data_IF_446896274464
#
_entry.id   IF_446896274464
#
_cell.length_a   1.000
_cell.length_b   1.000
_cell.length_c   1.000
_cell.angle_alpha   90.00
_cell.angle_beta   90.00
_cell.angle_gamma   90.00
#
_symmetry.space_group_name_H-M   'P 1'
#
loop_
_entity.id
_entity.type
_entity.pdbx_description
1 polymer ?
#
# COMPACT_ATOMS: atom_id res chain seq x y z
N UNK A 1 19.53 34.57 -14.30
CA UNK A 1 20.43 33.20 -14.21
C UNK A 1 19.45 32.39 -14.56
N UNK A 2 19.15 31.83 -15.42
CA UNK A 2 18.29 30.49 -15.80
C UNK A 2 18.81 29.26 -14.67
N UNK A 3 18.24 28.79 -13.90
CA UNK A 3 18.04 27.79 -12.85
C UNK A 3 18.76 26.64 -13.85
N UNK A 4 19.58 26.43 -13.97
CA UNK A 4 20.03 24.70 -14.36
C UNK A 4 19.08 23.21 -13.69
N UNK A 5 19.25 22.65 -14.90
CA UNK A 5 17.96 21.23 -14.51
C UNK A 5 18.31 20.49 -13.84
N UNK A 6 19.39 20.37 -13.63
CA UNK A 6 20.16 19.26 -12.53
C UNK A 6 19.80 20.35 -11.23
N UNK A 7 20.07 21.57 -10.92
CA UNK A 7 19.90 22.11 -10.13
C UNK A 7 18.24 22.25 -9.58
N UNK A 8 17.53 22.33 -11.02
CA UNK A 8 16.08 22.15 -10.21
C UNK A 8 15.59 21.29 -9.78
N UNK A 9 15.95 19.53 -10.77
CA UNK A 9 16.01 18.50 -10.30
C UNK A 9 15.85 18.00 -8.91
N UNK A 10 17.09 18.98 -8.03
CA UNK A 10 17.85 18.84 -6.78
C UNK A 10 16.67 19.80 -5.98
N UNK A 11 15.94 20.80 -6.22
CA UNK A 11 15.30 21.64 -5.81
C UNK A 11 13.95 21.06 -5.55
N UNK A 12 13.33 20.47 -6.67
CA UNK A 12 11.94 19.56 -6.89
C UNK A 12 12.39 18.62 -5.59
N UNK A 13 13.06 17.89 -5.68
CA UNK A 13 13.42 16.43 -4.38
C UNK A 13 13.26 17.46 -3.25
N UNK A 14 14.35 17.85 -3.10
CA UNK A 14 14.24 18.69 -1.59
C UNK A 14 12.79 19.25 -1.32
N UNK A 15 12.10 20.14 -1.61
CA UNK A 15 10.68 20.84 -1.88
C UNK A 15 9.83 19.78 -1.76
N UNK A 16 9.24 18.66 -2.46
CA UNK A 16 8.59 17.89 -1.74
C UNK A 16 8.92 16.95 -0.73
N UNK A 17 10.27 17.08 -0.34
CA UNK A 17 10.15 16.09 1.11
C UNK A 17 9.10 17.24 2.09
N UNK A 18 10.05 18.33 1.79
CA UNK A 18 9.47 19.73 2.92
C UNK A 18 7.94 19.53 2.86
N UNK A 19 7.00 19.57 1.54
CA UNK A 19 5.91 19.36 1.54
C UNK A 19 4.81 18.55 1.68
N UNK A 20 5.13 17.30 1.53
CA UNK A 20 4.21 15.94 1.53
C UNK A 20 4.75 14.97 2.75
N UNK A 21 3.99 14.42 3.40
CA UNK A 21 4.37 13.48 4.91
C UNK A 21 3.98 12.45 3.50
N UNK A 22 4.36 11.36 4.18
CA UNK A 22 5.04 10.23 3.69
C UNK A 22 3.47 9.71 3.56
N UNK A 23 3.19 8.87 2.41
CA UNK A 23 1.88 7.90 2.11
C UNK A 23 1.31 6.88 3.16
N UNK A 24 1.83 6.55 3.96
CA UNK A 24 1.27 5.91 5.12
C UNK A 24 0.83 6.78 6.29
N UNK A 25 1.66 8.01 6.47
CA UNK A 25 1.06 8.83 7.62
C UNK A 25 -0.49 9.77 7.01
N UNK A 26 -0.13 9.78 5.50
CA UNK A 26 -1.39 10.38 5.08
C UNK A 26 -2.71 9.35 5.28
N UNK A 27 -2.61 8.33 4.65
CA UNK A 27 -3.86 7.63 4.99
C UNK A 27 -3.87 6.99 6.35
N UNK A 28 -2.59 7.12 7.40
CA UNK A 28 -3.34 6.98 8.62
C UNK A 28 -3.74 8.12 9.08
N UNK A 29 -3.87 9.23 8.96
CA UNK A 29 -4.31 10.98 9.26
C UNK A 29 -5.66 10.75 9.26
N UNK A 30 -5.69 10.16 7.43
CA UNK A 30 -7.29 10.17 6.79
C UNK A 30 -8.19 8.88 7.90
N UNK A 31 -7.29 7.46 8.17
CA UNK A 31 -8.09 6.53 8.92
C UNK A 31 -8.76 7.03 10.31
N UNK A 32 -7.70 7.89 10.71
CA UNK A 32 -8.12 8.40 12.13
C UNK A 32 -9.07 9.68 11.98
N UNK A 33 -9.38 10.52 11.33
CA UNK A 33 -10.20 11.60 10.89
C UNK A 33 -11.19 10.71 10.46
N UNK A 34 -11.74 9.65 9.86
CA UNK A 34 -12.66 9.05 9.87
C UNK A 34 -13.57 8.41 10.81
N UNK A 35 -12.63 8.09 12.03
CA UNK A 35 -13.06 7.73 13.06
C UNK A 35 -12.89 5.53 13.00
N UNK A 36 -12.04 5.65 11.87
CA UNK A 36 -12.22 3.96 11.86
C UNK A 36 -11.09 3.22 13.01
N UNK A 37 -10.46 4.34 13.35
CA UNK A 37 -9.69 3.85 14.60
C UNK A 37 -10.50 3.12 15.82
N UNK A 38 -11.99 3.31 15.63
CA UNK A 38 -12.95 3.08 16.59
C UNK A 38 -13.63 2.30 16.29
N UNK A 39 -13.24 1.78 15.54
CA UNK A 39 -14.43 0.45 14.77
C UNK A 39 -13.74 -1.00 15.20
N UNK A 40 -15.13 -1.65 15.95
CA UNK A 40 -14.82 -2.83 16.00
C UNK A 40 -14.12 -4.03 14.98
N UNK A 41 -13.98 -4.65 15.34
CA UNK A 41 -13.35 -5.60 14.23
C UNK A 41 -14.33 -6.10 13.24
N UNK A 42 -15.40 -6.36 13.52
CA UNK A 42 -16.74 -7.13 12.50
C UNK A 42 -17.63 -5.47 11.59
N UNK A 43 -16.80 -4.34 11.95
CA UNK A 43 -17.08 -3.54 10.66
C UNK A 43 -15.50 -3.30 9.91
N UNK A 44 -14.39 -4.12 10.26
CA UNK A 44 -13.69 -4.31 9.33
C UNK A 44 -13.88 -5.23 8.34
N UNK A 45 -14.00 -6.03 8.99
CA UNK A 45 -14.94 -7.43 8.13
C UNK A 45 -15.92 -7.00 6.95
N UNK A 46 -16.79 -6.20 7.11
CA UNK A 46 -18.39 -6.03 6.60
C UNK A 46 -18.10 -5.15 5.70
N UNK A 47 -17.44 -4.09 5.88
CA UNK A 47 -16.76 -2.92 5.09
C UNK A 47 -15.73 -2.84 4.79
N UNK A 48 -15.08 -3.67 4.43
CA UNK A 48 -13.85 -3.05 3.75
C UNK A 48 -13.62 -2.51 3.03
N UNK A 49 -14.61 -3.07 1.59
CA UNK A 49 -14.86 -2.40 0.55
C UNK A 49 -14.92 -0.83 0.01
N UNK A 50 -16.02 -0.26 1.56
CA UNK A 50 -16.55 0.60 2.18
C UNK A 50 -15.23 1.51 2.73
N UNK A 51 -14.53 0.92 2.93
CA UNK A 51 -13.00 1.51 3.95
C UNK A 51 -12.00 1.83 3.11
N UNK A 52 -12.11 1.20 2.07
CA UNK A 52 -10.93 1.34 1.15
C UNK A 52 -11.54 2.75 -0.43
N UNK A 53 -12.86 2.33 -0.39
CA UNK A 53 -12.94 3.43 -1.23
C UNK A 53 -12.78 4.88 -0.43
N UNK A 54 -13.17 4.93 0.70
CA UNK A 54 -13.77 6.61 1.02
C UNK A 54 -12.62 6.69 1.31
N UNK A 55 -11.50 6.23 1.95
CA UNK A 55 -9.98 6.55 2.22
C UNK A 55 -9.11 6.61 1.20
N UNK A 56 -9.14 6.16 0.01
CA UNK A 56 -8.57 6.45 -1.76
C UNK A 56 -9.47 7.78 -2.09
N UNK A 57 -11.29 8.47 -2.25
CA UNK A 57 -11.31 9.41 -2.20
C UNK A 57 -10.79 10.67 -1.71
N UNK A 58 -10.64 10.49 -0.42
CA UNK A 58 -10.32 11.30 0.87
C UNK A 58 -8.86 11.32 0.67
N UNK A 59 -7.84 10.61 0.30
CA UNK A 59 -6.63 11.02 0.81
C UNK A 59 -6.17 11.81 -0.45
N UNK A 60 -6.84 11.18 -1.90
CA UNK A 60 -6.85 12.15 -3.50
C UNK A 60 -7.48 13.83 -3.26
N UNK A 61 -8.64 14.12 -1.98
CA UNK A 61 -8.64 15.04 -1.82
C UNK A 61 -8.19 16.18 -1.27
N UNK A 62 -7.39 15.55 -0.23
CA UNK A 62 -6.22 16.13 0.55
C UNK A 62 -4.89 16.36 -0.53
N UNK A 63 -4.29 15.13 -1.49
CA UNK A 63 -2.68 15.04 -1.82
C UNK A 63 -3.07 16.41 -3.14
N UNK A 64 -4.28 16.31 -3.85
CA UNK A 64 -4.35 16.82 -5.18
C UNK A 64 -4.11 18.19 -5.16
N UNK A 65 -5.02 19.05 -4.31
CA UNK A 65 -4.98 20.56 -3.97
C UNK A 65 -3.35 20.76 -3.49
N UNK A 66 -2.74 19.96 -2.93
CA UNK A 66 -1.16 20.10 -1.72
C UNK A 66 -0.15 20.06 -2.92
N UNK A 67 -0.51 19.08 -4.31
CA UNK A 67 0.31 18.96 -5.40
C UNK A 67 0.09 19.82 -6.32
N UNK A 68 -1.29 20.68 -6.77
CA UNK A 68 -1.04 22.03 -7.35
C UNK A 68 -0.34 22.75 -6.81
N UNK A 69 -0.70 23.25 -5.13
CA UNK A 69 -0.16 24.42 -4.74
C UNK A 69 1.71 24.04 -4.16
N UNK A 70 2.29 23.07 -4.19
CA UNK A 70 3.88 22.79 -4.86
C UNK A 70 4.39 23.02 -6.22
N UNK A 71 3.17 22.68 -7.26
CA UNK A 71 3.82 22.73 -8.48
C UNK A 71 3.63 24.25 -8.60
N UNK A 72 2.60 25.00 -8.60
CA UNK A 72 2.69 26.45 -8.22
C UNK A 72 3.91 26.71 -8.04
N UNK A 73 4.39 26.25 -6.81
CA UNK A 73 5.50 27.44 -5.91
C UNK A 73 6.55 27.20 -6.51
N UNK A 74 6.84 25.89 -7.16
CA UNK A 74 8.19 25.42 -7.56
C UNK A 74 8.08 25.73 -8.94
N UNK A 75 7.32 26.33 -10.19
CA UNK A 75 6.70 26.97 -11.02
C UNK A 75 7.32 28.70 -10.73
N UNK A 76 7.24 29.04 -10.12
CA UNK A 76 7.17 30.65 -9.46
C UNK A 76 8.82 30.55 -9.09
N UNK A 77 9.35 30.19 -8.74
CA UNK A 77 11.14 29.72 -8.04
C UNK A 77 12.08 29.91 -9.45
N UNK A 78 11.36 29.40 -10.77
CA UNK A 78 11.69 29.87 -12.09
C UNK A 78 11.53 31.16 -12.38
N UNK A 79 10.54 32.30 -11.90
CA UNK A 79 10.21 33.45 -12.28
C UNK A 79 11.59 34.29 -11.92
N UNK A 80 12.17 35.50 -13.06
CA UNK A 80 12.67 36.24 -12.25
C UNK A 80 11.65 38.03 -12.15
N UNK A 81 11.36 38.33 -11.60
CA UNK A 81 10.33 39.18 -11.90
C UNK A 81 11.21 40.48 -12.16
N UNK A 82 12.48 40.99 -12.35
CA UNK A 82 12.99 41.83 -12.73
C UNK A 82 12.79 42.26 -14.03
N UNK A 83 13.16 40.57 -14.44
CA UNK A 83 12.87 39.90 -15.82
C UNK A 83 11.67 40.64 -17.19
N UNK A 84 10.18 39.49 -15.91
CA UNK A 84 9.26 39.83 -15.96
C UNK A 84 8.67 41.38 -15.97
N UNK A 85 8.98 41.82 -15.15
CA UNK A 85 8.07 43.41 -15.10
C UNK A 85 8.53 44.06 -16.09
N UNK A 86 9.47 44.07 -17.32
CA UNK A 86 9.87 44.71 -18.63
C UNK A 86 9.07 44.10 -19.47
N UNK A 87 8.32 43.39 -19.38
CA UNK A 87 7.18 42.77 -20.33
C UNK A 87 5.91 42.78 -20.65
N UNK A 88 5.00 42.82 -21.32
CA UNK A 88 3.86 42.05 -21.58
C UNK A 88 3.64 41.43 -21.07
N UNK A 89 2.05 41.05 -20.05
CA UNK A 89 1.38 40.12 -19.56
C UNK A 89 1.98 38.63 -21.20
N UNK A 90 1.17 38.91 -22.14
CA UNK A 90 1.63 37.87 -23.25
C UNK A 90 2.93 37.90 -23.47
N UNK A 91 3.98 38.55 -23.34
CA UNK A 91 5.46 38.21 -23.84
C UNK A 91 5.43 37.81 -23.16
N UNK A 92 5.25 38.03 -21.11
CA UNK A 92 5.32 37.32 -20.41
C UNK A 92 5.29 35.67 -20.34
N UNK A 93 4.50 35.55 -20.40
CA UNK A 93 3.63 34.16 -20.44
C UNK A 93 4.51 33.63 -21.37
N UNK A 94 4.88 34.14 -23.25
CA UNK A 94 5.49 33.76 -24.10
C UNK A 94 6.56 32.94 -23.69
N UNK A 95 7.87 34.39 -23.01
CA UNK A 95 9.08 33.84 -22.45
C UNK A 95 9.26 32.68 -21.41
N UNK A 96 8.19 32.68 -20.49
CA UNK A 96 8.49 31.80 -19.61
C UNK A 96 8.15 30.17 -20.17
N UNK A 97 6.99 30.09 -21.19
CA UNK A 97 6.82 28.73 -21.66
C UNK A 97 7.85 28.35 -22.70
N UNK A 98 8.66 29.85 -23.47
CA UNK A 98 9.51 29.49 -24.10
C UNK A 98 11.46 29.04 -23.65
N UNK A 99 11.30 29.22 -22.39
CA UNK A 99 12.80 29.29 -21.98
C UNK A 99 12.28 28.31 -21.02
N UNK A 100 11.47 27.77 -19.98
CA UNK A 100 11.89 26.82 -19.52
C UNK A 100 10.60 25.88 -19.55
N UNK A 101 10.34 24.95 -20.82
CA UNK A 101 9.54 24.10 -21.36
C UNK A 101 10.14 23.08 -20.92
N UNK A 102 11.65 22.65 -20.96
CA UNK A 102 12.29 21.88 -19.99
C UNK A 102 12.22 21.54 -18.84
N UNK A 103 11.96 22.25 -17.65
CA UNK A 103 11.73 22.72 -16.67
C UNK A 103 10.11 22.39 -16.38
N UNK A 104 9.59 22.99 -16.82
CA UNK A 104 7.82 22.47 -16.83
C UNK A 104 7.50 20.92 -17.31
N UNK A 105 8.45 20.46 -18.60
CA UNK A 105 8.15 18.87 -18.40
C UNK A 105 8.80 18.12 -17.09
N UNK A 106 10.12 18.20 -16.51
CA UNK A 106 10.90 17.67 -15.81
C UNK A 106 9.47 17.76 -14.46
N UNK A 107 9.29 18.95 -14.04
CA UNK A 107 8.53 18.61 -13.02
C UNK A 107 7.24 18.27 -13.28
N UNK A 108 6.25 18.29 -14.03
CA UNK A 108 5.25 17.33 -14.53
C UNK A 108 5.27 15.97 -14.48
N UNK A 109 6.76 15.33 -14.83
CA UNK A 109 7.09 13.84 -15.44
C UNK A 109 7.79 13.26 -13.67
N UNK A 110 8.37 14.44 -12.74
CA UNK A 110 8.14 14.22 -11.15
C UNK A 110 6.69 14.12 -10.70
N UNK A 111 5.69 14.68 -10.90
CA UNK A 111 4.80 14.63 -10.46
C UNK A 111 4.34 13.38 -10.67
N UNK A 112 4.08 13.13 -11.66
CA UNK A 112 3.23 11.62 -12.54
C UNK A 112 3.71 10.64 -11.85
N UNK A 113 5.45 10.18 -11.61
CA UNK A 113 5.97 9.76 -11.09
C UNK A 113 6.08 9.48 -9.66
N UNK A 114 6.08 10.77 -8.63
CA UNK A 114 5.23 10.17 -7.73
C UNK A 114 3.99 10.30 -7.31
N UNK A 115 3.07 10.40 -8.32
CA UNK A 115 2.02 9.93 -8.08
C UNK A 115 1.50 8.15 -8.17
N UNK A 116 2.30 8.01 -9.13
CA UNK A 116 2.57 6.22 -9.02
C UNK A 116 2.67 5.97 -8.31
N UNK A 117 3.95 5.95 -7.25
CA UNK A 117 4.41 5.73 -6.22
C UNK A 117 3.93 5.71 -5.24
N UNK A 118 3.38 7.20 -4.54
CA UNK A 118 2.35 6.82 -3.88
C UNK A 118 1.01 6.22 -3.76
N UNK A 119 0.84 6.08 -4.93
CA UNK A 119 -0.93 5.70 -4.79
C UNK A 119 -0.65 3.98 -4.81
N UNK A 120 0.49 3.34 -5.36
CA UNK A 120 0.90 1.70 -4.90
C UNK A 120 0.88 1.94 -3.34
N UNK A 121 1.75 2.68 -2.39
CA UNK A 121 2.12 2.46 -1.21
C UNK A 121 0.98 2.77 -0.37
N UNK A 122 0.39 4.10 -0.85
CA UNK A 122 -1.16 4.10 0.29
C UNK A 122 -2.29 3.34 -0.05
N UNK A 123 -2.27 2.61 -1.17
CA UNK A 123 -3.41 1.32 -1.23
C UNK A 123 -2.64 0.25 -0.56
N UNK A 124 -1.36 -0.56 -0.37
CA UNK A 124 -0.75 -1.07 0.66
C UNK A 124 -1.43 -0.45 2.18
N UNK A 125 -0.96 0.47 2.16
CA UNK A 125 -1.48 0.83 3.68
C UNK A 125 -2.45 0.80 3.51
N UNK A 126 -3.85 1.09 3.23
CA UNK A 126 -5.34 1.00 3.42
C UNK A 126 -5.21 -0.43 3.81
N UNK A 127 -4.94 -1.51 3.06
CA UNK A 127 -5.01 -3.11 3.27
C UNK A 127 -4.60 -3.27 4.91
N UNK A 128 -3.34 -2.74 4.66
CA UNK A 128 -2.70 -3.13 6.21
C UNK A 128 -3.33 -2.82 7.17
N UNK A 129 -3.97 -1.36 7.35
CA UNK A 129 -4.72 -1.16 8.43
C UNK A 129 -6.29 -1.52 8.44
N UNK A 130 -6.98 -2.24 7.53
CA UNK A 130 -8.53 -3.00 7.63
C UNK A 130 -7.65 -4.45 8.02
N UNK A 131 -6.78 -4.86 7.82
CA UNK A 131 -6.27 -6.36 8.45
C UNK A 131 -5.81 -5.84 9.88
N UNK A 132 -5.56 -4.98 10.18
CA UNK A 132 -5.30 -4.68 11.69
C UNK A 132 -6.16 -4.20 12.71
N UNK A 133 -7.27 -3.71 11.85
CA UNK A 133 -8.91 -3.44 12.22
C UNK A 133 -9.85 -4.55 11.86
N UNK A 134 -9.24 -5.81 11.48
CA UNK A 134 -10.12 -7.04 11.18
C UNK A 134 -9.58 -7.94 12.59
N UNK A 135 -8.64 -7.49 13.46
CA UNK A 135 -7.64 -8.37 13.97
C UNK A 135 -6.73 -9.75 13.23
N UNK A 136 -6.58 -9.66 11.90
CA UNK A 136 -6.33 -10.57 11.11
C UNK A 136 -4.37 -10.61 10.92
N UNK A 137 -3.59 -11.46 11.83
CA UNK A 137 -2.23 -11.26 11.64
C UNK A 137 -1.77 -10.99 10.30
N UNK A 138 -0.72 -10.31 10.03
CA UNK A 138 -0.01 -10.41 8.98
C UNK A 138 1.20 -10.01 9.07
N UNK A 139 2.53 -9.74 8.09
CA UNK A 139 3.63 -9.36 7.77
C UNK A 139 3.26 -8.60 6.64
N UNK A 140 3.77 -7.08 6.54
CA UNK A 140 3.80 -6.65 5.08
C UNK A 140 5.75 -5.92 4.76
N UNK A 141 5.83 -5.74 3.70
CA UNK A 141 6.69 -5.94 3.03
C UNK A 141 7.21 -4.16 4.13
N UNK A 142 5.97 -3.16 3.89
CA UNK A 142 6.41 -2.29 4.72
C UNK A 142 6.46 -2.22 5.77
N UNK A 143 5.89 -2.80 6.97
CA UNK A 143 6.01 -3.09 7.68
C UNK A 143 7.67 -3.67 8.42
N UNK A 144 7.90 -4.89 7.95
CA UNK A 144 9.17 -6.21 8.47
C UNK A 144 10.13 -5.85 7.48
N UNK A 145 9.97 -5.09 6.47
CA UNK A 145 11.26 -5.04 5.58
C UNK A 145 11.41 -5.98 4.15
N UNK A 146 11.50 -5.52 3.08
CA UNK A 146 12.25 -6.11 1.86
C UNK A 146 12.81 -6.92 2.00
N UNK A 147 14.18 -6.97 2.39
CA UNK A 147 15.15 -7.60 2.67
C UNK A 147 14.44 -9.11 3.26
N UNK A 148 13.44 -9.44 4.33
CA UNK A 148 13.46 -9.73 4.93
C UNK A 148 12.73 -10.85 4.07
N UNK A 149 11.42 -10.31 3.39
CA UNK A 149 10.76 -11.00 2.62
C UNK A 149 11.47 -12.03 1.55
N UNK A 150 12.78 -11.28 0.64
CA UNK A 150 13.80 -11.83 -0.15
C UNK A 150 14.63 -12.95 0.91
N UNK A 151 15.22 -13.12 1.89
CA UNK A 151 16.24 -13.76 2.60
C UNK A 151 14.73 -15.13 3.36
N UNK A 152 13.54 -14.77 2.94
CA UNK A 152 12.96 -15.74 3.20
C UNK A 152 11.91 -16.51 2.12
N UNK A 153 13.04 -16.45 0.92
CA UNK A 153 12.28 -17.12 -0.41
C UNK A 153 11.08 -16.08 -0.84
N UNK A 154 10.32 -15.22 -0.53
CA UNK A 154 8.95 -14.66 -0.82
C UNK A 154 9.90 -13.36 -1.69
N UNK A 155 8.91 -13.61 -2.94
CA UNK A 155 8.85 -13.09 -3.97
C UNK A 155 8.66 -11.49 -3.86
N UNK A 156 9.54 -10.48 -4.80
CA UNK A 156 9.58 -8.84 -4.91
C UNK A 156 7.46 -8.46 -4.94
N UNK A 157 6.59 -9.55 -5.58
CA UNK A 157 5.68 -9.06 -5.70
C UNK A 157 4.78 -9.24 -5.13
N UNK A 158 5.12 -10.21 -3.79
CA UNK A 158 4.51 -10.60 -2.50
C UNK A 158 4.23 -9.50 -1.49
N UNK A 159 3.26 -8.46 -1.29
CA UNK A 159 3.56 -7.41 -0.39
C UNK A 159 2.63 -7.82 1.18
N UNK A 160 2.28 -8.46 1.48
CA UNK A 160 1.74 -8.94 2.77
C UNK A 160 1.27 -10.71 2.51
N UNK A 161 1.47 -10.88 3.70
CA UNK A 161 2.00 -12.50 4.19
C UNK A 161 1.08 -12.54 5.38
N UNK A 162 -0.19 -13.65 4.80
CA UNK A 162 -1.10 -13.78 6.67
C UNK A 162 -0.79 -15.51 7.13
N UNK A 163 -0.44 -15.60 8.23
CA UNK A 163 -0.67 -14.62 9.30
C UNK A 163 0.89 -14.04 9.72
N UNK A 164 2.03 -14.65 8.77
CA UNK A 164 3.26 -13.96 9.30
C UNK A 164 4.22 -14.19 8.10
N UNK A 165 5.73 -13.96 7.97
CA UNK A 165 6.56 -14.71 6.99
C UNK A 165 7.23 -16.03 8.00
N UNK A 166 6.87 -15.74 9.29
CA UNK A 166 7.33 -17.01 10.15
C UNK A 166 6.85 -18.13 9.69
N UNK A 167 5.26 -18.22 9.71
CA UNK A 167 4.51 -19.01 9.68
C UNK A 167 4.28 -19.61 7.90
N UNK A 168 4.74 -18.68 6.93
CA UNK A 168 5.00 -19.54 5.66
C UNK A 168 6.43 -20.09 5.52
N UNK A 169 7.60 -19.93 6.28
CA UNK A 169 8.33 -20.55 6.60
C UNK A 169 8.41 -22.32 7.07
N UNK A 170 7.05 -21.74 8.22
CA UNK A 170 6.86 -23.11 8.64
C UNK A 170 6.24 -24.07 7.75
N UNK A 171 5.10 -23.88 7.09
CA UNK A 171 3.86 -24.69 6.26
C UNK A 171 3.46 -23.44 5.55
N UNK A 172 4.14 -23.32 4.37
CA UNK A 172 3.15 -22.90 3.02
C UNK A 172 2.01 -23.11 2.70
N UNK A 173 1.71 -24.17 2.97
CA UNK A 173 0.37 -24.36 2.14
C UNK A 173 -1.02 -23.70 3.08
N UNK A 174 -0.71 -23.22 4.37
CA UNK A 174 -1.58 -22.77 5.53
C UNK A 174 -1.75 -21.50 5.54
N UNK A 175 -0.51 -20.46 4.61
CA UNK A 175 -0.71 -19.19 4.50
C UNK A 175 -1.00 -18.52 3.45
N UNK A 176 -1.46 -17.16 3.42
CA UNK A 176 -2.19 -16.69 2.12
C UNK A 176 -0.96 -15.59 1.88
N UNK A 177 -1.06 -15.49 0.19
CA UNK A 177 -0.13 -14.38 -0.17
C UNK A 177 -1.23 -13.02 -0.59
N UNK A 178 -0.50 -11.95 -0.78
CA UNK A 178 -1.37 -10.98 -1.19
C UNK A 178 -0.50 -10.10 -2.04
N UNK A 179 -1.00 -10.26 -3.40
CA UNK A 179 -0.23 -9.02 -3.76
C UNK A 179 -1.44 -7.80 -4.44
N UNK A 180 -0.39 -6.23 -4.14
CA UNK A 180 -1.42 -5.49 -4.33
C UNK A 180 -0.98 -4.07 -5.33
N UNK A 181 -2.37 -4.22 -6.40
CA UNK A 181 -1.69 -3.40 -7.74
C UNK A 181 -3.38 -2.50 -7.68
N UNK A 182 -3.07 -1.41 -7.49
CA UNK A 182 -4.02 -0.39 -7.88
C UNK A 182 -4.65 -0.60 -9.20
N UNK A 183 -3.78 -0.59 -10.47
CA UNK A 183 -4.16 -1.39 -11.90
C UNK A 183 -3.32 -2.24 -12.37
N UNK A 184 -4.24 -3.09 -12.84
CA UNK A 184 -2.78 -4.65 -13.76
C UNK A 184 -2.22 -3.92 -15.12
N UNK A 185 -2.96 -3.41 -15.88
CA UNK A 185 -2.74 -3.14 -17.20
C UNK A 185 -1.96 -4.10 -17.78
N UNK A 186 -0.51 -4.47 -18.58
CA UNK A 186 0.24 -5.46 -18.63
C UNK A 186 0.88 -6.19 -17.35
N UNK A 187 0.81 -5.57 -16.56
CA UNK A 187 2.03 -5.39 -15.28
C UNK A 187 1.04 -6.95 -14.12
N UNK A 188 0.17 -7.72 -14.78
CA UNK A 188 -0.17 -8.47 -14.33
C UNK A 188 0.99 -10.01 -14.76
N UNK A 189 1.28 -9.93 -15.57
CA UNK A 189 2.06 -10.85 -16.05
C UNK A 189 3.19 -11.32 -15.45
N UNK A 190 3.82 -10.03 -14.54
CA UNK A 190 4.88 -10.48 -13.34
C UNK A 190 4.20 -11.34 -12.33
N UNK A 191 3.09 -11.50 -12.08
CA UNK A 191 2.96 -12.28 -11.03
C UNK A 191 2.48 -13.62 -10.74
N UNK A 192 2.20 -14.22 -12.16
CA UNK A 192 2.42 -15.97 -12.45
C UNK A 192 3.79 -16.52 -12.36
N UNK A 193 4.43 -15.73 -12.59
CA UNK A 193 6.16 -15.85 -12.63
C UNK A 193 6.69 -16.23 -11.35
N UNK A 194 6.39 -14.99 -10.29
CA UNK A 194 6.39 -14.97 -8.96
C UNK A 194 6.11 -16.15 -7.82
N UNK A 195 4.27 -16.14 -8.24
CA UNK A 195 3.99 -17.71 -7.84
C UNK A 195 4.12 -18.68 -7.89
N UNK A 196 4.67 -19.03 -8.99
CA UNK A 196 5.61 -20.16 -9.58
C UNK A 196 6.99 -20.55 -8.47
N UNK A 197 7.91 -19.69 -7.90
CA UNK A 197 9.12 -19.84 -7.02
C UNK A 197 8.22 -19.58 -5.75
N UNK A 198 7.07 -18.91 -5.08
CA UNK A 198 6.90 -19.14 -3.78
C UNK A 198 6.54 -20.78 -3.33
N UNK A 199 6.29 -21.12 -4.31
CA UNK A 199 5.62 -22.70 -3.98
C UNK A 199 4.07 -22.51 -2.65
N UNK A 200 3.37 -21.67 -2.50
CA UNK A 200 2.27 -21.39 -1.87
C UNK A 200 1.22 -21.77 -2.46
N UNK A 201 0.17 -22.42 -2.22
CA UNK A 201 -1.11 -23.03 -2.56
C UNK A 201 -1.26 -22.10 -3.81
N UNK A 202 -2.14 -20.72 -3.11
CA UNK A 202 -2.51 -19.57 -4.30
C UNK A 202 -2.05 -18.45 -3.85
N UNK A 203 -2.05 -17.26 -4.23
CA UNK A 203 -1.84 -15.87 -4.14
C UNK A 203 -3.16 -15.33 -4.61
N UNK A 204 -3.49 -14.21 -3.86
CA UNK A 204 -4.74 -13.11 -4.29
C UNK A 204 -4.08 -11.81 -4.74
N UNK A 205 -4.64 -11.44 -6.14
CA UNK A 205 -4.43 -10.22 -6.45
C UNK A 205 -5.50 -8.83 -5.81
N UNK A 206 -4.98 -7.92 -5.15
CA UNK A 206 -6.07 -6.56 -5.00
C UNK A 206 -5.62 -5.93 -5.65
N UNK A 207 -6.78 -5.40 -6.25
CA UNK A 207 -6.85 -4.21 -7.30
C UNK A 207 -7.97 -3.37 -7.63
N UNK A 208 -7.87 -2.61 -7.91
CA UNK A 208 -8.72 -1.02 -8.30
C UNK A 208 -9.16 -1.15 -9.74
N UNK A 209 -9.03 -1.79 -10.05
CA UNK A 209 -8.73 -2.35 -11.92
C UNK A 209 -10.09 -2.69 -12.35
N UNK A 210 -11.39 -1.32 -13.23
CA UNK A 210 -12.17 -1.77 -13.54
C UNK A 210 -12.28 -2.56 -14.87
N UNK A 211 -11.07 -2.71 -15.61
CA UNK A 211 -11.06 -2.95 -16.73
C UNK A 211 -10.21 -4.28 -17.33
N UNK A 212 -10.48 -5.34 -15.88
CA UNK A 212 -9.42 -6.91 -16.39
C UNK A 212 -10.27 -7.49 -17.61
N UNK A 213 -9.37 -8.31 -18.30
CA UNK A 213 -10.41 -9.23 -19.60
C UNK A 213 -10.70 -10.28 -18.91
N UNK A 214 -11.41 -11.03 -20.03
CA UNK A 214 -12.02 -12.50 -19.36
C UNK A 214 -10.92 -13.16 -19.69
N UNK A 215 -10.02 -12.80 -20.68
CA UNK A 215 -8.63 -13.45 -21.10
C UNK A 215 -7.93 -13.32 -19.57
N UNK A 216 -7.72 -12.06 -19.12
CA UNK A 216 -6.96 -11.84 -17.99
C UNK A 216 -7.17 -12.80 -17.00
N UNK A 217 -8.32 -12.66 -16.30
CA UNK A 217 -8.45 -13.68 -15.73
C UNK A 217 -8.61 -14.67 -15.47
N UNK A 218 -9.03 -15.66 -16.68
CA UNK A 218 -8.72 -16.55 -17.07
C UNK A 218 -7.08 -16.82 -17.01
N UNK A 219 -6.23 -16.47 -17.30
CA UNK A 219 -4.64 -16.74 -17.12
C UNK A 219 -4.26 -16.68 -15.64
N UNK A 220 -4.70 -15.34 -15.09
CA UNK A 220 -4.51 -15.37 -13.25
C UNK A 220 -5.36 -17.21 -12.84
N UNK A 221 -6.29 -17.16 -12.90
CA UNK A 221 -6.62 -18.60 -12.32
C UNK A 221 -6.25 -19.36 -12.78
N UNK A 222 -5.58 -20.00 -13.83
CA UNK A 222 -5.10 -21.27 -14.08
C UNK A 222 -3.37 -21.09 -13.44
N UNK A 223 -2.89 -20.56 -12.93
CA UNK A 223 -1.63 -19.92 -11.86
C UNK A 223 -2.40 -20.02 -10.75
N UNK A 224 -3.31 -19.79 -10.27
CA UNK A 224 -3.63 -20.18 -9.01
C UNK A 224 -3.55 -18.54 -8.49
N UNK A 225 -4.32 -17.92 -9.37
CA UNK A 225 -4.26 -16.45 -8.57
C UNK A 225 -5.63 -16.05 -8.52
N UNK A 226 -6.18 -15.55 -7.13
CA UNK A 226 -7.80 -15.15 -7.82
C UNK A 226 -7.42 -13.63 -7.14
N UNK A 227 -8.45 -13.00 -8.07
CA UNK A 227 -8.32 -11.80 -8.39
C UNK A 227 -9.31 -11.01 -6.86
N UNK A 228 -8.98 -10.04 -6.20
CA UNK A 228 -10.12 -9.27 -5.17
C UNK A 228 -10.11 -8.15 -5.70
N UNK A 229 -11.06 -7.24 -5.44
CA UNK A 229 -11.42 -5.78 -5.91
C UNK A 229 -12.59 -5.65 -4.62
N UNK A 230 -13.07 -4.16 -4.96
CA UNK A 230 -14.12 -4.12 -4.19
C UNK A 230 -15.02 -4.31 -4.44
N UNK A 231 -16.12 -4.83 -3.90
CA UNK A 231 -17.50 -4.87 -3.79
C UNK A 231 -18.74 -3.84 -5.05
N UNK A 232 -18.46 -3.20 -5.02
CA UNK A 232 -19.04 -1.98 -5.72
C UNK A 232 -17.91 -2.64 -7.63
N UNK A 233 -16.94 -2.56 -7.84
CA UNK A 233 -16.11 -3.15 -9.28
C UNK A 233 -16.92 -3.94 -9.58
N UNK A 234 -16.78 -5.68 -8.16
CA UNK A 234 -17.46 -6.77 -8.65
C UNK A 234 -18.67 -6.48 -9.49
N UNK A 235 -19.62 -6.01 -8.29
CA UNK A 235 -21.31 -5.85 -8.82
C UNK A 235 -21.09 -5.13 -10.10
N UNK A 236 -20.34 -3.89 -10.41
CA UNK A 236 -20.63 -3.64 -11.75
C UNK A 236 -19.98 -4.06 -13.03
N UNK A 237 -19.19 -4.35 -12.76
CA UNK A 237 -18.34 -5.28 -14.15
C UNK A 237 -18.13 -6.85 -14.28
N UNK A 238 -18.41 -7.37 -13.07
CA UNK A 238 -17.55 -8.82 -12.80
C UNK A 238 -19.19 -9.86 -12.00
N UNK A 239 -20.39 -9.01 -12.11
CA UNK A 239 -20.89 -9.76 -10.81
C UNK A 239 -21.49 -11.07 -11.26
N UNK A 240 -20.89 -11.84 -12.14
CA UNK A 240 -21.31 -13.55 -12.16
C UNK A 240 -20.27 -14.19 -12.29
N UNK A 241 -18.97 -13.26 -12.40
CA UNK A 241 -17.69 -13.83 -12.53
C UNK A 241 -17.07 -14.45 -10.87
N UNK A 242 -17.41 -16.01 -10.51
CA UNK A 242 -16.77 -15.94 -9.41
C UNK A 242 -15.46 -16.19 -9.08
N UNK A 243 -14.45 -16.07 -10.00
CA UNK A 243 -13.33 -16.06 -10.00
C UNK A 243 -12.70 -14.52 -9.31
N UNK A 244 -13.60 -13.53 -9.81
CA UNK A 244 -13.30 -12.03 -8.74
C UNK A 244 -14.05 -12.27 -7.46
N UNK A 245 -13.40 -12.39 -6.94
CA UNK A 245 -13.57 -12.15 -5.16
C UNK A 245 -13.83 -10.23 -4.44
N UNK A 246 -14.19 -9.75 -3.80
CA UNK A 246 -14.51 -8.73 -3.02
C UNK A 246 -13.38 -8.69 -1.68
N UNK A 247 -12.89 -7.83 -0.96
CA UNK A 247 -12.14 -7.51 -0.07
C UNK A 247 -12.61 -8.33 1.21
N UNK A 248 -14.32 -8.07 1.29
CA UNK A 248 -14.78 -9.15 1.97
C UNK A 248 -14.77 -10.86 2.33
N UNK A 249 -15.10 -11.20 0.63
CA UNK A 249 -14.49 -12.54 1.00
C UNK A 249 -13.04 -12.96 1.26
N UNK A 250 -12.16 -11.83 0.61
CA UNK A 250 -10.65 -12.00 1.40
C UNK A 250 -10.35 -12.08 2.52
N UNK A 251 -11.03 -11.28 3.38
CA UNK A 251 -10.87 -11.34 4.84
C UNK A 251 -11.60 -12.26 5.32
N UNK A 252 -12.56 -12.97 5.14
CA UNK A 252 -12.86 -13.91 5.65
C UNK A 252 -12.35 -15.25 5.31
N UNK A 253 -11.68 -15.33 3.60
CA UNK A 253 -10.54 -16.55 3.66
C UNK A 253 -9.54 -16.45 4.55
N UNK A 254 -9.29 -15.40 5.01
CA UNK A 254 -7.86 -14.76 5.66
C UNK A 254 -7.94 -15.10 7.28
N UNK A 255 -9.51 -14.88 8.07
CA UNK A 255 -9.99 -14.83 9.56
C UNK A 255 -10.29 -16.11 9.26
N UNK A 256 -10.83 -17.28 8.51
CA UNK A 256 -10.92 -18.60 8.59
C UNK A 256 -9.38 -19.63 8.72
N UNK A 257 -8.80 -18.86 7.50
CA UNK A 257 -6.98 -19.38 7.62
C UNK A 257 -6.36 -19.29 8.81
N UNK A 258 -6.50 -18.34 9.65
CA UNK A 258 -6.34 -18.04 11.01
C UNK A 258 -6.15 -19.62 12.08
N UNK A 259 -7.04 -20.26 12.06
CA UNK A 259 -7.54 -21.00 12.65
C UNK A 259 -6.35 -22.44 13.00
N UNK A 260 -5.78 -22.44 11.57
CA UNK A 260 -4.95 -23.39 11.27
C UNK A 260 -4.11 -23.15 12.21
N UNK A 261 -3.73 -22.12 12.97
CA UNK A 261 -2.65 -21.80 13.61
C UNK A 261 -2.92 -21.17 14.78
N UNK A 262 -3.91 -20.89 15.47
CA UNK A 262 -4.49 -20.90 16.40
C UNK A 262 -4.40 -21.71 18.01
N UNK A 263 -3.69 -23.00 17.39
CA UNK A 263 -3.08 -24.51 18.30
C UNK A 263 -1.80 -24.73 17.30
N UNK A 264 -1.26 -24.04 16.76
CA UNK A 264 0.06 -24.23 16.41
C UNK A 264 0.66 -24.12 17.92
N UNK A 265 1.91 -24.68 17.81
CA UNK A 265 3.42 -24.57 18.66
C UNK A 265 4.60 -24.37 18.26
N UNK A 266 4.90 -23.18 18.42
CA UNK A 266 5.86 -22.11 17.93
C UNK A 266 7.17 -22.68 19.02
N UNK A 267 8.43 -23.68 18.45
CA UNK A 267 9.15 -23.13 19.14
C UNK A 267 9.78 -22.00 19.98
N UNK A 268 10.92 -22.02 20.46
CA UNK A 268 11.54 -21.03 21.35
C UNK A 268 12.38 -20.10 20.78
N UNK A 269 12.55 -20.68 19.90
CA UNK A 269 13.61 -19.70 18.14
C UNK A 269 12.82 -18.78 17.57
N UNK A 270 11.35 -19.70 16.84
CA UNK A 270 10.04 -19.25 16.25
C UNK A 270 9.22 -18.21 17.05
N UNK A 271 9.54 -18.84 18.43
CA UNK A 271 8.11 -17.96 19.14
C UNK A 271 9.35 -16.09 19.45
N UNK A 272 10.76 -16.36 19.25
CA UNK A 272 11.83 -15.32 19.91
C UNK A 272 12.08 -14.66 18.11
N UNK A 273 11.75 -15.15 17.49
CA UNK A 273 11.45 -14.36 16.02
C UNK A 273 10.36 -13.49 15.91
N UNK A 274 9.24 -14.32 16.26
CA UNK A 274 7.70 -13.62 15.90
C UNK A 274 7.70 -12.51 17.43
N UNK A 275 8.21 -12.28 18.23
CA UNK A 275 7.67 -11.58 19.48
C UNK A 275 8.80 -10.18 18.80
N UNK A 276 10.11 -10.92 18.44
CA UNK A 276 11.13 -9.42 18.08
C UNK A 276 10.58 -8.62 17.17
N UNK A 277 9.74 -9.41 16.31
CA UNK A 277 9.40 -8.43 15.10
C UNK A 277 8.21 -7.79 15.31
N UNK A 278 7.30 -8.10 16.61
CA UNK A 278 6.55 -7.33 16.66
C UNK A 278 7.06 -6.23 17.63
N UNK A 279 7.54 -6.78 19.21
CA UNK A 279 8.08 -5.31 19.48
C UNK A 279 9.19 -4.34 18.47
N UNK A 280 9.64 -4.67 17.34
CA UNK A 280 10.06 -3.61 15.96
C UNK A 280 8.85 -2.97 15.63
N UNK A 281 8.18 -3.38 15.71
CA UNK A 281 7.00 -3.00 15.01
C UNK A 281 6.30 -1.63 16.23
N UNK A 282 6.52 -2.45 17.26
CA UNK A 282 5.38 -1.61 18.46
C UNK A 282 6.31 -0.45 18.55
N UNK A 283 7.68 -0.51 18.59
CA UNK A 283 8.82 0.75 18.44
C UNK A 283 8.71 1.80 17.11
N UNK A 284 7.99 1.17 15.93
CA UNK A 284 8.37 1.73 14.62
C UNK A 284 7.01 2.84 14.57
N UNK A 285 5.79 2.05 15.13
CA UNK A 285 4.53 2.69 15.47
C UNK A 285 4.15 3.69 16.66
N UNK A 286 5.16 3.99 17.74
CA UNK A 286 4.98 4.52 18.64
C UNK A 286 4.12 5.51 18.70
N UNK A 287 4.06 6.81 17.90
CA UNK A 287 3.62 7.75 18.20
C UNK A 287 1.99 7.22 16.93
N UNK A 288 1.96 5.92 16.67
CA UNK A 288 0.51 5.55 15.99
C UNK A 288 -0.64 4.58 16.69
N UNK A 289 -1.50 5.12 17.65
CA UNK A 289 -1.66 4.54 18.78
C UNK A 289 -2.79 2.88 18.21
N UNK A 290 -3.61 3.05 17.29
CA UNK A 290 -4.29 2.22 16.76
C UNK A 290 -3.17 1.16 16.18
N UNK A 291 -2.09 1.28 15.64
CA UNK A 291 -1.36 0.34 15.34
C UNK A 291 -0.44 -0.27 16.38
N UNK A 292 0.29 0.55 17.28
CA UNK A 292 0.47 0.23 18.51
C UNK A 292 -0.08 -0.87 19.32
N UNK A 293 -1.52 -0.03 19.79
CA UNK A 293 -2.36 -1.26 20.35
C UNK A 293 -2.38 -2.65 19.65
N UNK A 294 -2.56 -2.55 18.53
CA UNK A 294 -2.75 -4.04 17.34
C UNK A 294 -1.56 -4.84 17.32
N UNK A 295 0.13 -4.74 17.95
CA UNK A 295 0.62 -4.87 17.92
C UNK A 295 1.04 -5.46 19.12
N UNK A 296 0.34 -4.98 20.25
CA UNK A 296 0.36 -4.87 21.86
C UNK A 296 -0.08 -6.27 21.97
N UNK A 297 -1.37 -6.20 21.50
CA UNK A 297 -2.40 -7.66 21.70
C UNK A 297 -1.84 -8.45 20.98
N UNK A 298 -1.00 -8.77 19.74
CA UNK A 298 -0.41 -10.04 19.55
C UNK A 298 0.37 -10.24 20.18
N UNK A 299 1.29 -9.47 20.66
CA UNK A 299 2.52 -9.83 21.77
C UNK A 299 1.58 -10.50 22.64
N UNK A 300 0.89 -9.84 23.50
CA UNK A 300 0.24 -10.52 24.75
C UNK A 300 -0.79 -12.04 24.47
N UNK A 301 -1.30 -11.61 23.11
CA UNK A 301 -1.54 -13.36 23.02
C UNK A 301 -0.42 -14.71 22.76
N UNK A 302 0.43 -14.22 22.14
CA UNK A 302 1.82 -15.04 21.95
C UNK A 302 2.09 -15.03 23.54
N UNK A 303 2.51 -14.31 24.61
CA UNK A 303 2.82 -14.32 25.71
C UNK A 303 1.87 -15.02 26.48
N UNK A 304 0.61 -15.19 26.67
CA UNK A 304 -0.53 -15.80 27.00
C UNK A 304 -0.13 -17.52 26.80
N UNK A 305 -0.73 -18.01 25.73
CA UNK A 305 -0.11 -18.74 24.48
C UNK A 305 1.15 -19.49 25.16
N UNK A 306 2.17 -19.02 25.20
CA UNK A 306 3.58 -19.58 25.41
C UNK A 306 4.27 -19.22 26.50
N UNK A 307 3.67 -18.36 27.59
CA UNK A 307 4.54 -18.13 28.40
C UNK A 307 4.00 -18.66 29.83
N UNK A 308 5.95 -19.07 30.35
CA UNK A 308 5.54 -20.41 31.35
C UNK A 308 4.48 -20.97 32.01
N UNK A 309 4.28 -22.29 32.04
CA UNK A 309 4.29 -23.29 32.86
C UNK A 309 5.47 -22.64 33.92
N UNK A 310 4.90 -22.09 34.73
CA UNK A 310 5.96 -21.95 35.90
C UNK A 310 4.97 -23.23 37.17
#
# INVERSE_FOLDING_TARGET
MIIDIEEFKALIKRKRNEYFISPYDLIYEVFVNFGYHLKEKTYFIEQASEIIENIRKNSWNIYHPLEKRFTIDILKSLCDENEINKMTPINAISHFIADFTEHIYILTLSNTQSRRSRAGNEFEAIIELIFMGAEIPMDSQGNIGKNIFIEKELGKLVDIVSPGVIEYMINKRNTILISAKTTLRERWQEVPEEMMRTGAREMFLVTLDEQISESVLDNLYQSNINVVTTRNIKNERYKNNHRVLTFEELLGVCDANKKCWDNYFYNAEEKELISDNIKKQILKHENKEFIKKYYQKRLSEIDKKYGKNG
#
